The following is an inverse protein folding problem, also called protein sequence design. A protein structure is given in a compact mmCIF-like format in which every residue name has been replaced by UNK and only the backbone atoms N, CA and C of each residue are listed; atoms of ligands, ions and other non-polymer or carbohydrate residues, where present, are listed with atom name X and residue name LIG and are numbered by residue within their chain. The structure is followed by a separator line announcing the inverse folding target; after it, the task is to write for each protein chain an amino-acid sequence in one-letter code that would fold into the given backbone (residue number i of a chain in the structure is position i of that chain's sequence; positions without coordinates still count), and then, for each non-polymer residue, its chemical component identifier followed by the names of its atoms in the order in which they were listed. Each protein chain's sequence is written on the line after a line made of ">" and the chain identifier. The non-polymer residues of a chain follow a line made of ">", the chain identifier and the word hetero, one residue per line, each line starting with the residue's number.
data_IF_686739544610
#
_entry.id   IF_686739544610
#
_cell.length_a   1.000
_cell.length_b   1.000
_cell.length_c   1.000
_cell.angle_alpha   90.00
_cell.angle_beta   90.00
_cell.angle_gamma   90.00
#
_symmetry.space_group_name_H-M   'P 1'
#
loop_
_entity.id
_entity.type
_entity.pdbx_description
1 polymer ?
#
# COMPACT_ATOMS: atom_id res chain seq x y z
N UNK A 1 5.04 7.32 -14.80
CA UNK A 1 4.95 7.49 -13.30
C UNK A 1 3.77 6.55 -12.90
N UNK A 2 4.21 5.39 -11.52
CA UNK A 2 3.66 4.43 -11.40
C UNK A 2 3.35 4.20 -9.57
N UNK A 3 2.54 4.05 -8.69
CA UNK A 3 2.69 3.97 -7.69
C UNK A 3 3.03 2.75 -6.49
N UNK A 4 3.37 1.92 -7.87
CA UNK A 4 4.27 0.75 -7.47
C UNK A 4 6.00 1.22 -7.59
N UNK A 5 6.41 1.86 -8.23
CA UNK A 5 7.84 2.24 -8.36
C UNK A 5 7.66 4.13 -8.73
N UNK A 6 7.58 4.56 -8.02
CA UNK A 6 7.66 6.36 -8.44
C UNK A 6 9.14 6.70 -9.14
N UNK A 7 9.12 7.60 -9.54
CA UNK A 7 10.30 7.96 -10.07
C UNK A 7 10.95 9.26 -9.40
N UNK A 8 10.60 9.82 -8.10
CA UNK A 8 10.55 10.57 -7.32
C UNK A 8 10.84 9.83 -5.84
N UNK A 9 11.70 10.05 -4.85
CA UNK A 9 11.66 9.60 -3.84
C UNK A 9 12.33 8.21 -3.72
N UNK A 10 12.81 7.65 -2.82
CA UNK A 10 13.59 6.61 -2.41
C UNK A 10 12.59 5.69 -1.73
N UNK A 11 11.43 5.04 -2.20
CA UNK A 11 10.42 4.20 -1.88
C UNK A 11 9.78 3.87 -3.01
N UNK A 12 8.82 2.50 -2.75
CA UNK A 12 8.20 1.62 -3.70
C UNK A 12 7.48 0.57 -2.83
N UNK A 13 6.55 0.52 -3.78
CA UNK A 13 5.31 -0.57 -3.04
C UNK A 13 5.79 -1.84 -3.52
N UNK A 14 5.48 -2.47 -1.95
CA UNK A 14 5.44 -4.44 -2.09
C UNK A 14 4.16 -4.78 -1.36
N UNK A 15 2.91 -4.80 -1.75
CA UNK A 15 1.50 -4.39 -1.03
C UNK A 15 1.34 -6.09 -1.68
N UNK A 16 1.41 -6.14 -3.23
CA UNK A 16 1.16 -7.04 -3.56
C UNK A 16 1.81 -8.30 -3.58
N UNK A 17 2.73 -8.52 -2.99
CA UNK A 17 3.26 -9.56 -3.03
C UNK A 17 2.88 -9.96 -1.47
N UNK A 18 1.56 -9.51 -1.05
CA UNK A 18 1.18 -10.19 0.31
C UNK A 18 2.15 -9.62 2.20
N UNK A 19 2.37 -8.50 1.87
CA UNK A 19 3.57 -7.93 2.56
C UNK A 19 2.49 -8.11 4.00
N UNK A 20 1.13 -7.24 3.55
CA UNK A 20 0.25 -6.93 5.25
C UNK A 20 -0.89 -7.65 5.37
N UNK A 21 -0.56 -9.34 4.92
CA UNK A 21 -0.92 -10.15 4.94
C UNK A 21 -0.18 -10.62 6.72
N UNK A 22 0.97 -10.43 6.86
CA UNK A 22 1.89 -11.43 7.85
C UNK A 22 1.28 -10.39 9.21
N UNK A 23 1.12 -10.82 10.31
CA UNK A 23 0.94 -9.98 11.73
C UNK A 23 2.07 -9.71 12.19
N UNK A 24 2.56 -8.30 11.62
CA UNK A 24 4.21 -8.11 11.83
C UNK A 24 3.81 -6.76 12.27
N UNK A 25 4.63 -5.82 13.10
CA UNK A 25 4.81 -4.40 13.14
C UNK A 25 5.87 -3.92 12.27
N UNK A 26 5.74 -2.32 11.95
CA UNK A 26 6.29 -2.00 10.82
C UNK A 26 7.99 -2.30 11.24
N UNK A 27 8.76 -2.19 12.09
CA UNK A 27 10.16 -3.23 12.35
C UNK A 27 10.02 -4.02 11.98
N UNK A 28 9.29 -5.05 12.45
CA UNK A 28 9.43 -6.35 12.09
C UNK A 28 9.29 -6.64 10.60
N UNK A 29 8.45 -6.14 9.72
CA UNK A 29 8.47 -6.10 8.56
C UNK A 29 9.74 -5.28 8.14
N UNK A 30 10.36 -4.58 8.76
CA UNK A 30 11.84 -4.01 7.38
C UNK A 30 12.80 -4.98 7.99
N UNK A 31 12.71 -6.04 9.46
CA UNK A 31 13.77 -7.11 9.84
C UNK A 31 13.47 -8.02 8.68
N UNK A 32 12.05 -8.05 8.27
CA UNK A 32 12.01 -9.51 7.36
C UNK A 32 12.44 -9.31 6.17
N UNK A 33 12.04 -8.38 5.46
CA UNK A 33 12.80 -7.86 4.45
C UNK A 33 14.46 -7.75 4.21
N UNK A 34 14.71 -6.97 4.79
CA UNK A 34 16.32 -7.09 5.21
C UNK A 34 16.74 -8.89 5.41
N UNK A 35 16.28 -9.74 6.19
CA UNK A 35 16.56 -11.25 6.04
C UNK A 35 16.22 -11.84 5.22
N UNK A 36 15.30 -11.41 4.28
CA UNK A 36 15.11 -12.13 3.04
C UNK A 36 16.22 -11.61 1.65
N UNK A 37 16.12 -10.61 2.08
CA UNK A 37 17.01 -9.79 1.26
C UNK A 37 18.76 -10.65 1.12
N UNK A 38 19.14 -10.34 2.52
CA UNK A 38 20.80 -10.87 2.92
C UNK A 38 20.54 -12.43 2.34
N UNK A 39 19.47 -13.39 2.78
CA UNK A 39 19.68 -14.53 2.45
C UNK A 39 19.34 -15.26 0.68
N UNK A 40 18.57 -13.99 0.01
CA UNK A 40 18.70 -14.23 -1.42
C UNK A 40 20.09 -14.08 -2.43
N UNK A 41 20.45 -12.69 -1.64
CA UNK A 41 22.25 -12.90 -1.94
C UNK A 41 23.28 -13.75 -2.00
N UNK A 42 22.86 -14.17 -0.84
CA UNK A 42 24.16 -15.45 -0.70
C UNK A 42 23.41 -16.86 -0.79
N UNK A 43 22.75 -17.19 -1.62
CA UNK A 43 21.77 -18.41 -1.87
C UNK A 43 21.12 -18.82 -2.94
N UNK A 44 20.85 -17.69 -3.63
CA UNK A 44 20.31 -17.33 -5.00
C UNK A 44 21.52 -17.36 -6.49
N UNK A 45 21.74 -17.76 -7.37
CA UNK A 45 22.64 -17.59 -8.24
C UNK A 45 21.95 -17.45 -9.70
N UNK A 46 21.38 -16.30 -10.18
CA UNK A 46 20.79 -16.28 -11.44
C UNK A 46 21.24 -16.97 -12.96
N UNK A 47 22.24 -18.03 -12.26
CA UNK A 47 22.72 -19.01 -14.09
C UNK A 47 22.51 -20.15 -13.03
N UNK A 48 21.99 -20.37 -11.76
CA UNK A 48 21.41 -21.79 -11.46
C UNK A 48 20.01 -21.77 -10.92
N UNK A 49 18.82 -21.86 -12.10
CA UNK A 49 17.60 -21.23 -12.09
C UNK A 49 17.10 -22.26 -10.98
N UNK A 50 17.81 -23.63 -10.55
CA UNK A 50 16.93 -24.08 -9.26
C UNK A 50 17.20 -23.86 -7.83
N UNK A 51 18.81 -22.75 -7.90
CA UNK A 51 18.46 -21.92 -6.71
C UNK A 51 17.30 -20.92 -6.13
N UNK A 52 16.34 -20.60 -6.96
CA UNK A 52 15.45 -19.77 -6.94
C UNK A 52 14.03 -20.67 -6.15
N UNK A 53 13.41 -22.17 -6.30
CA UNK A 53 12.22 -22.63 -5.60
C UNK A 53 13.33 -23.22 -4.37
N UNK A 54 14.58 -23.31 -4.14
CA UNK A 54 15.53 -24.26 -2.77
C UNK A 54 15.11 -22.53 -2.05
N UNK A 55 15.63 -21.32 -2.73
CA UNK A 55 15.44 -20.18 -1.52
C UNK A 55 13.94 -20.15 -1.31
N UNK A 56 13.29 -20.11 -1.95
CA UNK A 56 11.17 -19.78 -1.89
C UNK A 56 11.39 -20.74 -0.61
N UNK A 57 11.51 -21.95 -0.55
CA UNK A 57 10.92 -23.32 0.00
C UNK A 57 11.73 -22.95 1.41
N UNK A 58 13.01 -22.83 1.57
CA UNK A 58 13.75 -22.37 3.02
C UNK A 58 12.84 -21.46 3.89
N UNK A 59 12.80 -20.04 2.94
CA UNK A 59 12.07 -18.84 3.24
C UNK A 59 10.56 -19.57 3.62
N UNK A 60 9.62 -19.82 2.91
CA UNK A 60 8.69 -20.89 3.43
C UNK A 60 8.03 -21.39 5.05
N UNK A 61 9.28 -22.16 4.56
CA UNK A 61 9.86 -22.95 6.12
C UNK A 61 9.95 -22.23 7.24
N UNK A 62 11.02 -21.33 6.66
CA UNK A 62 11.29 -20.35 8.51
C UNK A 62 10.57 -19.24 8.79
N UNK A 63 9.30 -18.62 7.80
CA UNK A 63 8.37 -17.83 8.18
C UNK A 63 6.75 -18.46 8.26
N UNK A 64 7.05 -20.16 8.18
CA UNK A 64 5.69 -20.87 8.54
C UNK A 64 5.21 -20.39 9.89
N UNK A 65 6.01 -19.85 11.20
CA UNK A 65 5.58 -19.61 12.48
C UNK A 65 4.98 -18.44 12.38
N UNK A 66 5.08 -17.19 11.21
CA UNK A 66 4.78 -15.89 11.15
C UNK A 66 2.98 -15.75 11.11
N UNK A 67 2.46 -15.43 12.09
CA UNK A 67 0.48 -15.46 12.13
C UNK A 67 0.63 -14.40 10.67
N UNK A 68 -1.22 -15.21 9.86
CA UNK A 68 -1.24 -14.31 8.78
C UNK A 68 -2.85 -13.74 9.33
N UNK A 69 -3.27 -12.86 8.87
CA UNK A 69 -4.40 -12.37 8.92
C UNK A 69 -5.64 -13.28 8.18
N UNK A 70 -4.69 -13.65 6.79
CA UNK A 70 -6.02 -14.51 6.07
C UNK A 70 -4.68 -15.83 5.52
N UNK A 71 -5.25 -16.93 5.87
CA UNK A 71 -4.40 -18.24 5.06
C UNK A 71 -4.36 -18.45 4.23
N UNK A 72 -5.56 -17.70 2.96
CA UNK A 72 -5.87 -18.17 1.89
C UNK A 72 -4.41 -17.17 1.26
N UNK A 73 -4.17 -16.26 1.21
CA UNK A 73 -3.34 -15.18 0.74
C UNK A 73 -2.19 -15.35 1.04
N UNK A 74 -1.51 -15.54 -0.17
CA UNK A 74 0.09 -15.47 0.05
C UNK A 74 0.92 -14.83 0.03
N UNK A 75 1.97 -15.02 0.49
CA UNK A 75 2.74 -14.10 1.23
C UNK A 75 4.52 -14.28 0.48
N UNK A 76 4.66 -13.99 -0.90
CA UNK A 76 5.59 -14.66 -1.32
C UNK A 76 7.38 -13.97 -0.71
N UNK A 77 8.01 -14.90 -0.44
CA UNK A 77 9.15 -14.78 0.09
C UNK A 77 10.33 -13.71 -1.29
N UNK A 78 9.96 -13.55 -2.25
CA UNK A 78 10.98 -12.72 -3.28
C UNK A 78 10.61 -11.18 -2.98
N UNK A 79 9.94 -10.99 -2.27
CA UNK A 79 9.77 -9.33 -1.72
C UNK A 79 10.78 -9.37 -0.86
N UNK A 80 11.93 -8.34 -1.58
CA UNK A 80 12.61 -7.55 -0.57
C UNK A 80 13.59 -6.52 -1.31
N UNK A 81 14.23 -6.11 -0.34
CA UNK A 81 15.19 -4.74 -0.58
C UNK A 81 15.54 -5.14 -2.19
N UNK A 82 15.35 -4.13 -3.28
CA UNK A 82 16.09 -4.28 -4.63
C UNK A 82 17.38 -3.02 -5.02
N UNK A 83 17.56 -2.33 -4.29
CA UNK A 83 18.53 -1.26 -4.32
C UNK A 83 19.26 -1.67 -2.98
N UNK A 84 21.16 -1.04 -3.26
CA UNK A 84 21.81 -1.41 -2.10
C UNK A 84 21.62 -0.25 -1.18
N UNK A 85 20.80 0.57 -0.79
CA UNK A 85 20.63 1.50 0.28
C UNK A 85 19.50 0.84 1.01
N UNK A 86 18.92 -0.06 0.59
CA UNK A 86 17.79 -0.62 1.54
C UNK A 86 16.76 0.41 1.49
N UNK A 87 16.47 1.04 0.59
CA UNK A 87 14.97 1.74 0.24
C UNK A 87 14.43 2.03 -0.29
N UNK A 88 14.09 0.80 -1.72
CA UNK A 88 13.40 0.32 -2.50
C UNK A 88 12.98 -0.99 -1.83
N UNK A 89 11.57 -1.51 -1.89
CA UNK A 89 11.19 -3.04 -1.63
C UNK A 89 10.76 -3.22 -3.10
N UNK A 90 11.23 -4.93 -3.33
CA UNK A 90 10.55 -5.02 -4.78
C UNK A 90 10.38 -6.40 -4.73
N UNK A 91 10.05 -6.97 -6.09
CA UNK A 91 10.29 -8.71 -6.58
C UNK A 91 11.60 -8.66 -6.92
N UNK A 92 12.28 -9.61 -6.17
CA UNK A 92 13.97 -9.78 -6.06
C UNK A 92 13.96 -10.49 -7.46
N UNK A 93 12.73 -11.45 -7.85
CA UNK A 93 13.23 -11.73 -8.81
C UNK A 93 12.75 -11.20 -10.56
N UNK A 94 12.09 -10.11 -10.33
CA UNK A 94 11.41 -9.25 -11.63
C UNK A 94 12.73 -9.39 -12.73
N UNK A 95 12.18 -9.65 -14.20
CA UNK A 95 12.54 -9.75 -15.16
C UNK A 95 13.37 -8.25 -15.50
N UNK A 96 13.56 -7.25 -14.92
CA UNK A 96 14.70 -6.19 -14.97
C UNK A 96 15.56 -6.91 -13.89
N UNK A 97 15.76 -7.82 -13.35
CA UNK A 97 17.53 -8.20 -12.71
C UNK A 97 17.52 -9.55 -13.19
N UNK A 98 16.70 -10.18 -13.63
CA UNK A 98 17.25 -11.23 -13.97
C UNK A 98 17.23 -11.78 -15.25
N UNK A 99 16.97 -10.86 -16.38
CA UNK A 99 16.82 -11.16 -17.68
C UNK A 99 15.94 -11.94 -18.08
N UNK A 100 15.36 -12.79 -17.26
CA UNK A 100 14.68 -13.69 -17.80
C UNK A 100 13.34 -13.52 -17.39
N UNK A 101 12.11 -13.08 -18.59
CA UNK A 101 10.40 -13.07 -18.29
C UNK A 101 9.84 -13.89 -17.86
N UNK A 102 10.29 -14.68 -17.37
CA UNK A 102 9.79 -15.85 -16.93
C UNK A 102 10.06 -16.25 -15.70
N UNK A 103 10.91 -15.29 -14.83
CA UNK A 103 11.75 -15.72 -13.75
C UNK A 103 10.35 -15.26 -12.49
N UNK A 104 9.68 -14.96 -13.00
CA UNK A 104 8.50 -14.74 -11.70
C UNK A 104 7.25 -15.71 -11.60
N UNK A 105 7.67 -17.29 -12.15
CA UNK A 105 7.04 -18.17 -12.50
C UNK A 105 7.77 -19.37 -11.49
N UNK A 106 8.81 -18.66 -10.71
CA UNK A 106 9.40 -19.44 -9.04
C UNK A 106 8.49 -18.54 -7.89
N UNK A 107 7.69 -17.77 -8.13
CA UNK A 107 6.70 -17.23 -7.75
C UNK A 107 5.33 -18.58 -7.16
N UNK A 108 4.87 -18.04 -6.16
CA UNK A 108 3.42 -19.06 -6.51
C UNK A 108 2.71 -18.55 -7.53
N UNK A 109 2.24 -17.29 -7.67
CA UNK A 109 1.50 -16.69 -8.69
C UNK A 109 1.96 -16.42 -9.97
N UNK A 110 3.32 -16.98 -10.46
CA UNK A 110 3.95 -17.11 -11.41
C UNK A 110 3.74 -16.07 -12.33
N UNK A 111 4.36 -15.90 -13.24
CA UNK A 111 4.83 -14.69 -13.88
C UNK A 111 3.19 -14.03 -14.55
N UNK A 112 2.45 -14.99 -15.12
CA UNK A 112 1.03 -13.98 -15.92
C UNK A 112 0.52 -13.02 -14.92
N UNK A 113 0.85 -13.65 -13.22
CA UNK A 113 -0.28 -12.82 -12.37
C UNK A 113 0.52 -11.46 -11.72
N UNK A 114 2.02 -12.34 -11.57
CA UNK A 114 2.87 -10.85 -11.01
C UNK A 114 2.94 -9.66 -12.21
N UNK A 115 3.23 -9.78 -13.21
CA UNK A 115 3.07 -9.26 -14.27
C UNK A 115 1.58 -8.58 -14.92
N UNK A 116 0.94 -9.04 -14.60
CA UNK A 116 -0.57 -8.69 -15.10
C UNK A 116 -1.22 -7.64 -13.69
N UNK A 117 -1.18 -7.67 -12.88
CA UNK A 117 -2.09 -7.91 -11.05
C UNK A 117 -1.54 -5.93 -11.09
N UNK A 118 -2.47 -5.60 -11.36
CA UNK A 118 -2.65 -3.86 -10.63
C UNK A 118 -3.55 -3.63 -9.83
N UNK A 119 -3.07 -2.95 -8.83
CA UNK A 119 -3.80 -2.47 -7.51
C UNK A 119 -5.36 -1.62 -7.86
N UNK A 120 -6.10 -1.46 -7.02
CA UNK A 120 -7.16 -0.73 -7.39
C UNK A 120 -6.86 1.20 -6.98
N UNK A 121 -5.88 1.10 -6.65
CA UNK A 121 -5.21 2.62 -6.56
C UNK A 121 -4.27 3.08 -7.74
N UNK A 122 -3.78 2.27 -8.35
CA UNK A 122 -2.73 2.48 -9.54
C UNK A 122 -3.94 2.16 -10.68
N UNK A 123 -4.75 1.75 -10.71
CA UNK A 123 -6.05 1.51 -11.70
C UNK A 123 -6.85 2.82 -11.70
N UNK A 124 -6.61 3.55 -10.60
CA UNK A 124 -7.29 4.95 -10.64
C UNK A 124 -7.03 5.52 -11.45
N UNK A 125 -7.89 6.64 -11.46
CA UNK A 125 -7.68 8.28 -12.80
C UNK A 125 -6.68 9.22 -11.61
N UNK A 126 -6.59 9.03 -10.44
CA UNK A 126 -5.82 9.90 -9.51
C UNK A 126 -4.69 9.21 -9.28
N UNK A 127 -4.31 8.31 -9.62
CA UNK A 127 -3.03 7.54 -9.12
C UNK A 127 -1.90 8.16 -9.11
N UNK A 128 -1.91 9.13 -10.37
CA UNK A 128 -0.37 10.16 -9.96
C UNK A 128 -0.05 10.82 -8.57
N UNK A 129 -1.59 11.38 -8.49
CA UNK A 129 -2.13 12.47 -7.46
C UNK A 129 -1.76 11.71 -6.14
N UNK A 130 -1.95 10.48 -6.10
CA UNK A 130 -1.44 9.66 -4.66
C UNK A 130 -0.25 9.04 -4.78
N UNK A 131 0.34 8.63 -5.63
CA UNK A 131 1.55 8.37 -5.69
C UNK A 131 2.29 10.34 -5.37
N UNK A 132 2.40 11.23 -5.57
CA UNK A 132 3.12 12.69 -5.07
C UNK A 132 2.90 12.56 -4.02
N UNK A 133 1.76 12.82 -3.08
CA UNK A 133 0.89 12.60 -1.96
C UNK A 133 1.41 11.77 -1.43
N UNK A 134 1.83 10.35 -1.08
CA UNK A 134 1.82 9.80 -0.43
C UNK A 134 3.68 9.24 -0.43
N UNK A 135 4.40 9.42 -1.25
CA UNK A 135 6.03 9.92 -1.38
C UNK A 135 6.52 10.70 -0.48
N UNK A 136 5.62 12.02 -0.37
CA UNK A 136 5.77 13.22 0.52
C UNK A 136 5.70 12.86 1.84
N UNK A 137 4.72 11.60 1.75
CA UNK A 137 4.20 11.60 3.92
C UNK A 137 5.12 10.23 3.90
N UNK A 138 5.39 9.21 3.35
CA UNK A 138 6.22 8.16 3.52
C UNK A 138 7.29 7.73 3.81
N UNK A 139 7.75 7.67 5.44
CA UNK A 139 9.10 7.81 5.80
C UNK A 139 10.36 6.96 5.07
N UNK A 140 9.19 5.61 4.46
CA UNK A 140 9.99 4.29 4.11
C UNK A 140 9.16 3.57 3.16
N UNK A 141 9.37 2.74 2.19
CA UNK A 141 8.76 1.97 1.41
C UNK A 141 7.73 0.70 1.85
N UNK A 142 8.02 0.65 3.33
CA UNK A 142 6.63 0.09 4.05
C UNK A 142 5.72 0.49 4.82
N UNK A 143 6.09 2.27 4.61
CA UNK A 143 4.79 3.29 5.13
C UNK A 143 3.95 3.43 3.73
N UNK A 144 4.80 3.49 2.70
CA UNK A 144 4.39 3.55 1.55
C UNK A 144 3.79 2.89 0.29
N UNK A 145 4.01 1.42 0.69
CA UNK A 145 3.04 0.55 0.30
C UNK A 145 1.84 0.54 1.32
N UNK A 146 1.62 0.96 2.15
CA UNK A 146 0.62 0.39 3.28
C UNK A 146 -0.42 1.90 2.44
N UNK A 147 0.10 2.96 2.72
CA UNK A 147 -0.43 4.51 1.80
C UNK A 147 -0.83 3.92 -0.22
N UNK A 148 -0.19 3.22 -0.23
CA UNK A 148 -0.52 2.95 -1.93
C UNK A 148 -1.52 1.83 -2.16
N UNK A 149 -1.49 0.76 -1.22
CA UNK A 149 -2.02 -0.17 -1.48
C UNK A 149 -3.70 -0.10 -0.42
N UNK A 150 -3.89 1.47 -0.06
CA UNK A 150 -5.29 1.53 0.91
C UNK A 150 -6.38 1.99 -0.17
N UNK A 151 -6.72 1.55 -0.84
CA UNK A 151 -7.74 1.84 -1.76
C UNK A 151 -9.07 2.31 -1.14
N UNK A 152 -9.45 1.71 0.07
CA UNK A 152 -11.17 1.94 0.74
C UNK A 152 -10.90 3.51 1.25
N UNK A 153 -9.45 3.56 1.64
CA UNK A 153 -9.45 4.65 2.46
C UNK A 153 -9.53 6.20 1.22
N UNK A 154 -8.56 5.75 0.33
CA UNK A 154 -8.30 6.51 -0.81
C UNK A 154 -10.01 7.15 -1.37
N UNK A 155 -10.84 6.21 -1.67
CA UNK A 155 -11.93 5.81 -2.34
C UNK A 155 -13.26 6.65 -1.22
N UNK A 156 -12.95 6.42 0.33
CA UNK A 156 -13.64 7.33 1.45
C UNK A 156 -13.67 8.84 1.08
N UNK A 157 -12.08 9.02 0.98
CA UNK A 157 -11.79 10.73 0.66
C UNK A 157 -12.46 11.19 -0.50
N UNK A 158 -12.38 10.60 -1.50
CA UNK A 158 -12.81 11.05 -3.24
C UNK A 158 -14.30 10.86 -2.88
N UNK A 159 -15.08 10.09 -1.94
CA UNK A 159 -16.60 10.24 -1.90
C UNK A 159 -16.49 11.69 -0.68
N UNK A 160 -15.68 11.42 0.17
CA UNK A 160 -16.59 12.44 1.43
C UNK A 160 -16.36 14.33 0.52
N UNK A 161 -15.10 14.44 -0.31
CA UNK A 161 -14.97 15.52 -1.28
C UNK A 161 -16.22 15.59 -2.15
N UNK A 162 -16.74 14.32 -2.93
CA UNK A 162 -17.90 14.67 -3.60
C UNK A 162 -19.00 14.89 -3.27
N UNK A 163 -19.54 14.59 -1.86
CA UNK A 163 -20.61 15.04 -1.24
C UNK A 163 -20.64 16.51 -0.84
N UNK A 164 -19.97 17.18 -0.17
CA UNK A 164 -19.11 18.46 -0.80
C UNK A 164 -19.70 19.60 -2.21
N UNK A 165 -19.33 18.53 -3.20
CA UNK A 165 -19.53 18.95 -4.35
C UNK A 165 -18.32 19.52 -4.94
N UNK A 166 -17.39 19.36 -4.07
CA UNK A 166 -15.66 19.72 -4.55
C UNK A 166 -15.17 18.73 -5.53
N UNK A 167 -14.96 19.05 -6.63
CA UNK A 167 -13.81 18.55 -7.42
C UNK A 167 -12.31 17.98 -7.38
N UNK A 168 -12.51 17.30 -8.08
CA UNK A 168 -11.05 16.25 -7.44
C UNK A 168 -9.85 16.86 -7.74
N UNK A 169 -9.84 18.13 -8.54
CA UNK A 169 -8.40 19.50 -9.25
C UNK A 169 -8.17 20.43 -7.82
N UNK A 170 -9.61 20.42 -7.40
CA UNK A 170 -9.72 21.65 -6.68
C UNK A 170 -9.54 20.45 -5.10
N UNK A 171 -10.00 19.64 -4.94
CA UNK A 171 -9.32 19.04 -3.48
C UNK A 171 -7.95 19.03 -4.10
N UNK A 172 -6.92 18.56 -4.93
CA UNK A 172 -5.85 18.14 -4.87
C UNK A 172 -4.62 20.00 -4.63
N UNK A 173 -5.37 20.76 -5.09
CA UNK A 173 -5.11 21.93 -4.95
C UNK A 173 -5.01 22.89 -3.52
N UNK A 174 -6.25 22.79 -3.44
CA UNK A 174 -6.81 23.62 -1.87
C UNK A 174 -6.53 22.93 -0.66
N UNK A 175 -6.55 21.51 -0.67
CA UNK A 175 -7.02 20.48 0.39
C UNK A 175 -5.91 19.35 0.73
N UNK A 176 -4.69 19.52 0.30
CA UNK A 176 -3.19 18.94 0.32
C UNK A 176 -2.81 18.63 1.61
N UNK A 177 -2.61 19.66 2.16
CA UNK A 177 -2.41 19.80 3.63
C UNK A 177 -2.74 19.21 4.37
N UNK A 178 -4.20 19.13 4.72
CA UNK A 178 -5.54 18.32 5.17
C UNK A 178 -4.80 16.79 5.06
N UNK A 179 -4.72 16.42 3.67
CA UNK A 179 -4.88 15.30 2.54
C UNK A 179 -3.78 14.24 3.92
N UNK A 180 -2.54 15.08 3.69
CA UNK A 180 -1.25 14.70 4.55
C UNK A 180 -1.55 14.40 6.00
N UNK A 181 -1.95 15.14 6.64
CA UNK A 181 -2.52 15.27 7.99
C UNK A 181 -3.43 14.34 8.07
N UNK A 182 -4.13 13.58 7.73
CA UNK A 182 -5.29 12.89 7.55
C UNK A 182 -4.69 11.86 7.45
N UNK A 183 -3.95 11.33 6.24
CA UNK A 183 -2.89 9.95 5.66
C UNK A 183 -2.01 9.54 6.88
N UNK A 184 -1.28 11.27 7.42
CA UNK A 184 -0.18 10.43 8.76
C UNK A 184 -1.02 10.01 10.01
N UNK A 185 -2.48 10.68 10.33
CA UNK A 185 -3.23 9.80 11.05
C UNK A 185 -3.46 8.62 10.88
N UNK A 186 -3.94 8.21 9.66
CA UNK A 186 -4.02 7.00 9.20
C UNK A 186 -3.05 5.71 9.58
N UNK A 187 -1.75 6.15 9.39
CA UNK A 187 -0.59 5.56 9.20
C UNK A 187 -0.16 5.58 11.29
N UNK A 188 -0.96 6.24 11.87
CA UNK A 188 -0.62 5.83 13.13
C UNK A 188 -1.32 5.19 13.74
N UNK A 189 -2.95 5.07 13.28
CA UNK A 189 -3.58 4.31 13.68
C UNK A 189 -3.94 3.08 12.74
N UNK A 190 -3.01 2.62 12.17
CA UNK A 190 -3.35 1.28 11.08
C UNK A 190 -2.66 0.22 10.98
N UNK A 191 -1.64 0.27 12.43
CA UNK A 191 -0.56 -0.68 12.85
C UNK A 191 -1.02 -1.77 13.11
N UNK A 192 -2.69 -1.89 13.62
CA UNK A 192 -3.22 -3.54 13.82
C UNK A 192 -4.38 -3.80 12.75
N UNK A 193 -4.40 -2.93 11.84
CA UNK A 193 -5.60 -3.42 11.05
C UNK A 193 -5.83 -4.39 9.53
N UNK A 194 -6.12 -5.23 9.40
CA UNK A 194 -6.21 -6.35 8.25
C UNK A 194 -6.95 -5.36 7.32
N UNK A 195 -5.75 -5.35 6.34
CA UNK A 195 -5.95 -4.85 5.22
C UNK A 195 -4.78 -5.60 3.83
N UNK A 196 -5.01 -5.75 2.73
CA UNK A 196 -4.56 -6.34 1.72
C UNK A 196 -4.81 -6.09 0.46
N UNK A 197 -3.96 -5.67 -0.49
CA UNK A 197 -4.17 -5.37 -1.68
C UNK A 197 -4.81 -5.61 -2.18
N UNK A 198 -5.24 -6.86 -2.03
CA UNK A 198 -6.14 -7.92 -2.98
C UNK A 198 -7.80 -7.74 -2.76
N UNK A 199 -8.00 -7.30 -1.35
CA UNK A 199 -8.73 -7.14 -0.91
C UNK A 199 -10.00 -6.62 -1.94
N UNK A 200 -10.96 -7.45 -2.06
CA UNK A 200 -12.49 -6.78 -3.23
C UNK A 200 -13.36 -6.20 -2.19
N UNK A 201 -13.20 -5.85 -1.45
CA UNK A 201 -13.85 -4.81 -0.90
C UNK A 201 -14.45 -4.05 -1.37
N UNK A 202 -15.73 -3.92 -1.72
CA UNK A 202 -16.82 -2.71 -2.29
C UNK A 202 -17.50 -1.73 -0.79
N UNK A 203 -16.66 -1.43 -0.43
CA UNK A 203 -17.53 -0.76 0.67
C UNK A 203 -18.08 0.67 -0.26
N UNK A 204 -19.34 -0.07 -0.19
CA UNK A 204 -19.86 1.77 -0.79
C UNK A 204 -20.50 2.39 0.27
N UNK A 205 -20.03 3.43 0.46
CA UNK A 205 -20.30 4.64 1.47
C UNK A 205 -21.62 5.53 1.09
N UNK A 206 -22.74 5.16 0.80
CA UNK A 206 -24.49 5.65 0.79
C UNK A 206 -24.54 6.70 1.06
N UNK A 207 -23.68 7.63 2.16
CA UNK A 207 -23.82 8.37 2.54
C UNK A 207 -22.74 9.46 3.90
N UNK A 208 -22.92 10.15 4.07
CA UNK A 208 -22.30 11.29 4.76
C UNK A 208 -21.95 10.60 6.04
N UNK A 209 -23.16 10.55 6.80
CA UNK A 209 -23.35 9.21 8.13
C UNK A 209 -22.52 8.24 7.84
N UNK A 210 -22.51 7.35 6.68
CA UNK A 210 -21.46 6.02 6.85
C UNK A 210 -20.00 6.27 6.74
N UNK A 211 -19.68 7.20 6.06
CA UNK A 211 -18.51 8.28 6.18
C UNK A 211 -17.58 8.59 7.60
N UNK A 212 -18.46 9.36 8.24
CA UNK A 212 -18.41 9.78 9.54
C UNK A 212 -17.73 8.52 10.40
N UNK A 213 -19.05 7.48 10.71
CA UNK A 213 -18.42 6.36 11.12
C UNK A 213 -17.15 5.75 10.64
N UNK A 214 -17.44 5.46 9.39
CA UNK A 214 -15.71 4.89 8.86
C UNK A 214 -14.61 5.84 8.84
N UNK A 215 -14.54 7.24 8.86
CA UNK A 215 -13.05 7.77 9.39
C UNK A 215 -12.73 7.69 10.77
N UNK A 216 -14.21 8.21 11.66
CA UNK A 216 -13.77 7.61 13.36
C UNK A 216 -13.52 6.62 13.57
N UNK A 217 -13.49 5.15 12.90
CA UNK A 217 -13.35 3.87 13.14
C UNK A 217 -11.77 4.17 12.92
N UNK A 218 -11.16 4.48 11.78
CA UNK A 218 -10.01 4.32 10.65
C UNK A 218 -8.94 5.23 11.36
N UNK A 219 -9.37 6.69 11.49
CA UNK A 219 -8.42 7.75 12.48
C UNK A 219 -8.59 7.83 13.83
N UNK A 220 -9.90 7.70 14.95
CA UNK A 220 -10.05 8.22 15.61
C UNK A 220 -10.36 9.53 16.22
N UNK A 221 -9.85 10.03 17.21
CA UNK A 221 -9.85 11.23 17.24
C UNK A 221 -9.36 12.22 16.42
N UNK A 222 -8.64 12.14 15.83
CA UNK A 222 -7.87 12.55 14.48
C UNK A 222 -9.29 13.16 13.41
N UNK A 223 -9.89 12.35 13.91
CA UNK A 223 -11.37 12.74 12.81
C UNK A 223 -11.47 14.04 13.08
N UNK A 224 -12.28 14.37 14.32
CA UNK A 224 -13.23 15.58 14.60
C UNK A 224 -12.35 16.85 14.10
N UNK A 225 -11.20 16.41 14.84
CA UNK A 225 -10.03 18.01 14.49
C UNK A 225 -10.21 18.34 12.60
N UNK A 226 -9.60 17.64 12.16
CA UNK A 226 -9.59 17.31 11.18
C UNK A 226 -10.77 17.64 10.25
N UNK A 227 -12.11 17.21 10.32
CA UNK A 227 -13.35 17.31 9.93
C UNK A 227 -13.52 19.19 10.66
N UNK A 228 -13.27 19.42 11.31
CA UNK A 228 -13.46 20.82 11.77
C UNK A 228 -12.52 21.90 10.46
N UNK A 229 -11.77 21.81 10.53
CA UNK A 229 -10.81 22.47 9.73
C UNK A 229 -11.14 22.35 8.07
N UNK A 230 -11.35 21.01 7.86
CA UNK A 230 -12.38 21.44 6.10
C UNK A 230 -13.08 22.10 6.17
N UNK A 231 -14.48 21.93 6.98
CA UNK A 231 -15.69 22.46 7.37
C UNK A 231 -15.35 24.19 7.02
N UNK A 232 -14.21 24.51 8.15
CA UNK A 232 -14.18 26.09 7.89
C UNK A 232 -13.69 26.32 6.20
N UNK A 233 -13.17 25.61 5.84
CA UNK A 233 -12.54 26.11 4.26
C UNK A 233 -13.82 25.62 2.77
N UNK A 234 -14.72 24.98 3.75
CA UNK A 234 -16.06 24.93 2.44
C UNK A 234 -16.83 26.11 2.77
N UNK A 235 -17.20 27.09 1.75
CA UNK A 235 -18.03 27.87 2.00
C UNK A 235 -19.48 27.96 2.00
N UNK A 236 -20.39 27.08 1.73
CA UNK A 236 -21.22 27.02 1.05
C UNK A 236 -22.26 25.75 1.99
N UNK A 237 -22.52 25.91 3.81
CA UNK A 237 -23.10 24.65 4.02
C UNK A 237 -24.43 24.71 3.67
N UNK A 238 -24.92 25.89 2.99
CA UNK A 238 -26.40 25.54 2.71
C UNK A 238 -26.99 24.49 1.99
N UNK A 239 -26.62 23.88 1.02
CA UNK A 239 -27.09 22.98 0.19
C UNK A 239 -26.53 21.47 0.38
N UNK A 240 -26.50 20.71 2.21
CA UNK A 240 -26.40 19.34 2.53
C UNK A 240 -27.58 19.41 3.52
N UNK A 241 -29.18 19.61 2.90
CA UNK A 241 -29.85 19.31 3.25
C UNK A 241 -29.97 17.82 3.70
N UNK A 242 -29.10 17.17 4.99
CA UNK A 242 -29.61 15.96 5.68
C UNK A 242 -28.44 15.67 6.89
N UNK A 243 -28.15 17.25 7.39
CA UNK A 243 -27.68 16.62 8.63
C UNK A 243 -28.76 16.47 10.12
#
# INVERSE_FOLDING_TARGET
>A
MSLCHPDVGNVSCGACCGLFNLKLSPKEFKTLLSERTSEFQSTVNFEVRHSFPIFRKDRETKEAGIPKKDEMTYNCPFLGYVDQSKNRIGCMIHPIFTGDPKSQNFSFYGASICQAYDCKNKESMLADFWESLFVEIAKDSVEFSFLAADHIFANAIEKLFSFFGISMDRMFQEFRLELMDLYRARLLTSAEKNFTSFEINYESFSDLSALEVYFTTEVGAYWKDWREELYKKIPDRGKVSGL
#
